data_IF_084439214756
#
_entry.id   IF_084439214756
#
_cell.length_a   1.000
_cell.length_b   1.000
_cell.length_c   1.000
_cell.angle_alpha   90.00
_cell.angle_beta   90.00
_cell.angle_gamma   90.00
#
_symmetry.space_group_name_H-M   'P 1'
#
loop_
_entity.id
_entity.type
_entity.pdbx_description
1 polymer ?
#
# COMPACT_ATOMS: atom_id res chain seq x y z
N UNK A 1 7.27 0.16 24.53
CA UNK A 1 7.84 0.90 25.64
C UNK A 1 9.37 1.06 25.98
N UNK A 2 10.06 0.20 26.77
CA UNK A 2 11.73 -0.17 25.86
C UNK A 2 11.93 0.09 25.06
N UNK A 3 11.67 -0.48 23.62
CA UNK A 3 11.88 -0.32 22.94
C UNK A 3 11.99 0.86 21.92
N UNK A 4 11.26 1.59 21.99
CA UNK A 4 11.24 3.00 21.40
C UNK A 4 12.22 4.06 22.30
N UNK A 5 12.24 3.85 23.84
CA UNK A 5 13.28 4.65 24.60
C UNK A 5 14.29 3.95 23.85
N UNK A 6 14.90 3.30 23.77
CA UNK A 6 16.34 2.94 23.58
C UNK A 6 16.59 3.26 21.86
N UNK A 7 15.64 3.40 21.21
CA UNK A 7 15.61 3.52 20.02
C UNK A 7 15.59 5.27 19.59
N UNK A 8 14.67 5.71 20.70
CA UNK A 8 14.82 7.84 20.65
C UNK A 8 15.92 8.04 21.12
N UNK A 9 17.06 7.30 22.09
CA UNK A 9 18.27 7.24 22.47
C UNK A 9 19.38 7.07 22.03
N UNK A 10 19.57 6.64 20.51
CA UNK A 10 20.38 6.50 19.99
C UNK A 10 20.08 6.93 18.55
N UNK A 11 20.07 8.74 18.32
CA UNK A 11 19.79 9.76 17.05
C UNK A 11 20.75 9.07 15.95
N UNK A 12 21.04 7.97 15.35
CA UNK A 12 21.89 7.64 14.59
C UNK A 12 20.92 6.97 13.29
N UNK A 13 21.68 7.48 11.98
CA UNK A 13 20.70 6.96 10.44
C UNK A 13 20.59 5.83 10.36
N UNK A 14 21.87 4.96 11.07
CA UNK A 14 21.64 3.27 10.83
C UNK A 14 20.46 2.74 11.44
N UNK A 15 19.98 2.77 12.85
CA UNK A 15 18.54 2.69 13.52
C UNK A 15 17.67 2.84 12.48
N UNK A 16 17.22 4.05 12.39
CA UNK A 16 16.27 4.48 11.46
C UNK A 16 16.16 3.57 10.12
N UNK A 17 17.41 3.77 9.40
CA UNK A 17 17.77 2.38 8.22
C UNK A 17 17.09 0.98 8.73
N UNK A 18 17.83 0.09 9.77
CA UNK A 18 17.04 -1.17 9.88
C UNK A 18 15.82 -0.69 10.44
N UNK A 19 15.39 -0.31 11.17
CA UNK A 19 13.42 -0.19 11.40
C UNK A 19 12.67 -0.21 10.30
N UNK A 20 13.67 0.42 9.23
CA UNK A 20 12.48 1.15 8.02
C UNK A 20 12.66 -0.02 7.33
N UNK A 21 13.60 -0.95 7.24
CA UNK A 21 14.06 -2.45 6.49
C UNK A 21 12.70 -3.35 7.06
N UNK A 22 12.96 -3.74 8.86
CA UNK A 22 12.25 -4.32 9.03
C UNK A 22 10.60 -4.45 9.50
N UNK A 23 10.26 -3.01 9.06
CA UNK A 23 8.62 -2.76 9.31
C UNK A 23 8.30 -2.85 7.65
N UNK A 24 9.40 -2.26 6.34
CA UNK A 24 8.91 -3.13 5.07
C UNK A 24 8.84 -4.25 5.03
N UNK A 25 9.98 -4.94 5.59
CA UNK A 25 9.99 -7.08 5.34
C UNK A 25 8.59 -7.17 6.12
N UNK A 26 7.99 -7.05 7.03
CA UNK A 26 6.80 -7.18 7.59
C UNK A 26 5.64 -6.87 7.38
N UNK A 27 5.79 -5.41 6.50
CA UNK A 27 4.55 -5.56 5.60
C UNK A 27 4.50 -5.96 4.33
N UNK A 28 5.58 -6.37 3.79
CA UNK A 28 5.62 -6.86 2.41
C UNK A 28 5.42 -8.68 2.90
N UNK A 29 5.27 -9.30 3.65
CA UNK A 29 4.90 -10.45 4.37
C UNK A 29 3.36 -10.49 4.62
N UNK A 30 3.05 -9.51 5.12
CA UNK A 30 1.61 -9.53 5.98
C UNK A 30 0.63 -8.70 4.37
N UNK A 31 1.13 -8.28 3.21
CA UNK A 31 0.78 -8.49 1.94
C UNK A 31 0.39 -9.94 0.97
N UNK A 32 1.24 -10.51 1.62
CA UNK A 32 0.93 -11.86 1.07
C UNK A 32 0.43 -13.12 1.86
N UNK A 33 -0.03 -12.91 3.02
CA UNK A 33 -0.43 -12.72 4.15
C UNK A 33 -2.47 -13.34 3.69
N UNK A 34 -2.23 -11.62 3.73
CA UNK A 34 -3.59 -10.67 3.19
C UNK A 34 -4.21 -12.08 1.95
N UNK A 35 -3.90 -12.70 0.86
CA UNK A 35 -4.20 -12.95 -0.08
C UNK A 35 -4.50 -14.20 0.11
N UNK A 36 -5.99 -14.46 -0.33
CA UNK A 36 -6.51 -15.67 -0.20
C UNK A 36 -5.93 -16.93 -1.41
N UNK A 37 -5.49 -16.16 -2.61
CA UNK A 37 -5.47 -16.85 -3.60
C UNK A 37 -4.15 -16.62 -3.97
N UNK A 38 -2.70 -16.67 -3.39
CA UNK A 38 -1.67 -16.70 -3.59
C UNK A 38 -0.91 -17.00 -4.66
N UNK A 39 0.26 -16.49 -5.46
CA UNK A 39 1.17 -16.60 -6.59
C UNK A 39 1.93 -17.87 -5.78
N UNK A 40 2.32 -19.12 -6.46
CA UNK A 40 3.30 -19.82 -6.08
C UNK A 40 4.25 -19.59 -5.92
N UNK A 41 4.83 -19.86 -4.70
CA UNK A 41 7.35 -19.06 -4.62
C UNK A 41 7.11 -18.04 -4.20
N UNK A 42 8.50 -17.87 -4.95
CA UNK A 42 9.26 -16.72 -4.06
C UNK A 42 8.73 -15.52 -5.05
N UNK A 43 8.34 -15.87 -5.86
CA UNK A 43 7.20 -14.71 -7.40
C UNK A 43 5.88 -13.91 -6.83
N UNK A 44 5.31 -14.52 -5.90
CA UNK A 44 3.83 -14.12 -5.56
C UNK A 44 4.72 -12.76 -3.95
N UNK A 45 5.55 -12.96 -3.44
CA UNK A 45 6.59 -12.18 -2.13
C UNK A 45 7.37 -11.27 -2.99
N UNK A 46 7.73 -11.49 -4.30
CA UNK A 46 8.59 -10.80 -5.18
C UNK A 46 7.68 -9.76 -5.85
N UNK A 47 6.71 -10.09 -6.38
CA UNK A 47 5.82 -9.25 -6.94
C UNK A 47 5.06 -7.94 -6.40
N UNK A 48 4.49 -8.83 -4.57
CA UNK A 48 3.45 -7.84 -3.67
C UNK A 48 4.51 -7.07 -3.15
N UNK A 49 6.05 -7.33 -3.02
CA UNK A 49 6.94 -6.62 -2.04
C UNK A 49 7.41 -5.83 -2.67
N UNK A 50 8.08 -6.25 -3.97
CA UNK A 50 8.25 -5.45 -5.25
C UNK A 50 7.80 -4.14 -5.36
N UNK A 51 6.29 -4.29 -5.88
CA UNK A 51 5.31 -3.26 -5.87
C UNK A 51 5.31 -2.40 -5.14
N UNK A 52 4.95 -3.02 -3.40
CA UNK A 52 4.90 -1.91 -2.09
C UNK A 52 6.36 -1.53 -2.12
N UNK A 53 7.85 -2.02 -2.37
CA UNK A 53 8.59 -1.39 -1.87
C UNK A 53 9.09 -0.55 -2.75
N UNK A 54 8.60 -0.25 -4.17
CA UNK A 54 9.22 0.91 -5.04
C UNK A 54 8.16 1.90 -4.61
N UNK A 55 6.95 1.64 -4.54
CA UNK A 55 5.48 2.92 -4.85
C UNK A 55 5.57 3.65 -3.43
N UNK A 56 5.94 2.23 -1.98
CA UNK A 56 5.95 2.90 -0.79
C UNK A 56 6.97 3.56 -0.50
N UNK A 57 8.14 3.27 -0.68
CA UNK A 57 9.80 3.82 -0.59
C UNK A 57 9.68 5.04 -1.43
N UNK A 58 9.78 5.18 -2.95
CA UNK A 58 9.18 6.48 -3.63
C UNK A 58 8.64 7.47 -2.96
N UNK A 59 7.23 6.98 -2.53
CA UNK A 59 6.48 8.40 -1.52
C UNK A 59 6.33 8.28 -0.27
N UNK A 60 7.47 7.46 -0.09
CA UNK A 60 8.13 7.74 1.41
C UNK A 60 9.26 8.58 1.77
N UNK A 61 10.03 8.63 0.59
CA UNK A 61 10.91 9.59 0.00
C UNK A 61 10.57 10.84 -0.16
N UNK A 62 9.60 10.93 -1.00
CA UNK A 62 9.06 12.19 -1.78
C UNK A 62 8.46 13.01 -0.47
N UNK A 63 7.75 12.25 0.76
CA UNK A 63 7.13 12.93 1.66
C UNK A 63 7.94 12.93 2.74
N UNK A 64 9.00 12.43 3.08
CA UNK A 64 10.03 13.28 4.12
C UNK A 64 11.00 14.28 3.29
N UNK A 65 10.87 14.41 2.22
CA UNK A 65 11.71 15.40 1.59
C UNK A 65 11.13 16.57 1.08
N UNK A 66 10.02 16.45 0.48
CA UNK A 66 8.87 17.76 0.05
C UNK A 66 8.23 18.25 0.93
N UNK A 67 7.83 17.33 2.34
CA UNK A 67 6.49 18.15 3.09
C UNK A 67 7.25 18.14 4.45
N UNK A 68 8.16 17.28 4.92
CA UNK A 68 8.10 17.07 6.34
C UNK A 68 9.70 18.55 6.74
N UNK A 69 10.20 18.85 5.93
CA UNK A 69 11.53 19.95 5.83
C UNK A 69 12.25 19.96 6.92
N UNK A 70 12.12 18.85 7.92
CA UNK A 70 13.10 18.58 9.02
C UNK A 70 14.28 18.76 8.69
N UNK A 71 14.82 19.44 9.18
CA UNK A 71 16.08 19.44 9.08
C UNK A 71 17.01 19.05 10.51
N UNK A 72 17.03 17.89 10.76
CA UNK A 72 17.45 16.55 9.34
C UNK A 72 16.25 15.63 9.19
N UNK A 73 16.20 15.30 8.26
CA UNK A 73 14.42 13.97 7.54
C UNK A 73 14.84 12.93 8.53
N UNK A 74 15.74 12.51 8.98
CA UNK A 74 15.98 11.55 10.29
C UNK A 74 15.73 11.60 11.25
N UNK A 75 14.83 12.46 12.05
CA UNK A 75 14.38 12.34 13.56
C UNK A 75 13.31 11.48 13.63
N UNK A 76 13.52 10.89 14.65
CA UNK A 76 13.49 9.27 15.00
C UNK A 76 11.57 9.30 14.80
N UNK A 77 11.46 10.41 15.67
CA UNK A 77 10.25 10.72 16.45
C UNK A 77 8.96 11.14 15.32
N UNK A 78 9.52 11.84 13.98
CA UNK A 78 8.59 11.92 12.80
C UNK A 78 8.96 11.11 11.82
N UNK A 79 10.19 10.58 11.28
CA UNK A 79 10.37 9.85 10.41
C UNK A 79 9.59 8.18 10.68
N UNK A 80 9.72 7.59 11.76
CA UNK A 80 9.57 6.12 12.11
C UNK A 80 7.89 6.39 12.00
N UNK A 81 7.05 6.87 12.68
CA UNK A 81 5.21 7.40 12.35
C UNK A 81 5.04 7.52 11.29
N UNK A 82 6.02 8.56 10.27
CA UNK A 82 5.43 8.23 9.29
C UNK A 82 5.41 7.51 7.81
N UNK A 83 6.45 6.96 8.32
CA UNK A 83 7.09 5.56 7.20
C UNK A 83 6.06 4.67 7.90
N UNK A 84 5.42 4.62 8.89
CA UNK A 84 4.58 3.54 9.57
C UNK A 84 3.17 3.85 9.07
N UNK A 85 2.31 4.75 8.95
CA UNK A 85 1.31 5.43 8.79
C UNK A 85 1.40 5.00 6.91
N UNK A 86 2.17 5.11 5.88
CA UNK A 86 2.17 5.79 4.81
C UNK A 86 2.42 4.31 4.34
N UNK A 87 3.24 3.07 5.05
CA UNK A 87 3.17 1.78 4.72
C UNK A 87 2.20 0.69 5.11
N UNK A 88 1.76 1.08 5.78
CA UNK A 88 0.03 0.27 6.69
C UNK A 88 -0.70 0.90 5.86
N UNK A 89 -1.07 1.66 5.77
CA UNK A 89 -2.21 2.40 4.85
C UNK A 89 -2.05 1.85 2.83
N UNK A 90 -0.96 1.60 2.80
CA UNK A 90 -0.41 1.63 1.47
C UNK A 90 -0.41 -0.56 1.09
N UNK A 91 -0.02 -0.43 2.31
CA UNK A 91 0.18 -2.20 2.40
C UNK A 91 -1.60 -2.40 2.41
N UNK A 92 -2.24 -2.29 3.19
CA UNK A 92 -3.84 -2.45 3.11
C UNK A 92 -4.48 -2.56 2.10
N UNK A 93 -4.06 -1.12 0.99
CA UNK A 93 -4.54 -0.62 -0.05
C UNK A 93 -4.09 -2.01 -1.29
N UNK A 94 -3.07 -2.11 -1.64
CA UNK A 94 -2.55 -2.89 -2.07
C UNK A 94 -2.97 -4.69 -2.19
N UNK A 95 -2.90 -4.71 -0.67
CA UNK A 95 -3.37 -6.29 -0.33
C UNK A 95 -4.88 -6.69 -0.92
N UNK A 96 -5.90 -5.45 -0.24
CA UNK A 96 -7.09 -5.69 -0.72
C UNK A 96 -7.34 -5.81 -2.15
N UNK A 97 -7.06 -4.77 -2.90
CA UNK A 97 -6.20 -4.71 -4.74
C UNK A 97 -6.16 -5.95 -5.59
N UNK A 98 -5.43 -6.54 -4.76
CA UNK A 98 -4.09 -7.87 -5.40
C UNK A 98 -5.55 -9.32 -4.63
N UNK A 99 -6.06 -8.81 -3.70
CA UNK A 99 -6.90 -10.17 -3.20
C UNK A 99 -8.35 -10.10 -4.42
N UNK A 100 -8.75 -8.54 -4.68
CA UNK A 100 -10.00 -8.79 -5.32
C UNK A 100 -9.34 -9.26 -6.89
N UNK A 101 -8.14 -8.61 -7.18
CA UNK A 101 -8.16 -9.01 -8.37
C UNK A 101 -7.83 -10.43 -8.91
N UNK A 102 -7.38 -11.15 -7.82
CA UNK A 102 -6.91 -12.68 -8.39
C UNK A 102 -8.11 -13.59 -7.84
N UNK A 103 -9.05 -12.67 -7.06
CA UNK A 103 -10.32 -14.04 -6.60
C UNK A 103 -11.26 -13.61 -7.49
N UNK A 104 -11.32 -12.15 -8.31
CA UNK A 104 -12.60 -12.27 -9.25
C UNK A 104 -11.62 -12.55 -10.40
N UNK A 105 -10.84 -12.62 -10.93
CA UNK A 105 -10.20 -13.37 -12.20
C UNK A 105 -10.13 -14.97 -11.85
N UNK A 106 -10.57 -15.74 -10.77
CA UNK A 106 -10.33 -16.99 -10.76
C UNK A 106 -11.87 -17.13 -10.95
N UNK A 107 -12.85 -16.06 -10.31
CA UNK A 107 -14.37 -16.67 -10.03
C UNK A 107 -14.65 -16.32 -11.77
N UNK A 108 -14.32 -15.62 -12.40
CA UNK A 108 -14.86 -14.81 -13.54
C UNK A 108 -14.19 -15.74 -14.99
N UNK A 109 -13.38 -16.69 -14.38
CA UNK A 109 -12.37 -17.25 -15.63
C UNK A 109 -12.60 -17.43 -16.45
N UNK A 110 -14.04 -17.94 -17.03
CA UNK A 110 -15.02 -18.04 -18.14
C UNK A 110 -15.32 -17.09 -19.09
N UNK A 111 -15.47 -15.95 -18.46
CA UNK A 111 -15.14 -14.35 -18.60
C UNK A 111 -14.26 -13.89 -19.44
N UNK A 112 -13.33 -14.28 -18.90
CA UNK A 112 -12.16 -13.78 -19.45
C UNK A 112 -11.60 -14.45 -20.37
N UNK A 113 -11.84 -16.22 -20.56
CA UNK A 113 -11.47 -16.71 -21.70
C UNK A 113 -12.19 -16.43 -23.05
N UNK A 114 -13.27 -16.28 -22.82
CA UNK A 114 -14.70 -15.60 -23.96
C UNK A 114 -14.05 -14.57 -24.33
N UNK A 115 -13.75 -13.73 -23.92
CA UNK A 115 -13.10 -12.16 -24.37
C UNK A 115 -11.90 -12.58 -25.17
N UNK A 116 -11.16 -13.22 -24.46
CA UNK A 116 -9.99 -13.65 -25.23
C UNK A 116 -10.34 -14.52 -26.41
N UNK A 117 -11.44 -15.17 -26.68
CA UNK A 117 -11.55 -16.21 -27.61
C UNK A 117 -12.40 -15.28 -28.95
N UNK A 118 -12.68 -14.22 -28.50
CA UNK A 118 -13.79 -13.08 -29.41
C UNK A 118 -12.29 -11.81 -29.49
N UNK A 119 -11.48 -12.40 -29.24
CA UNK A 119 -9.90 -11.72 -29.97
C UNK A 119 -9.38 -10.67 -29.39
N UNK A 120 -10.32 -10.25 -28.15
CA UNK A 120 -9.61 -9.25 -27.02
C UNK A 120 -8.25 -9.62 -26.67
N UNK A 121 -7.33 -8.29 -26.48
CA UNK A 121 -6.39 -8.68 -25.99
C UNK A 121 -5.88 -9.36 -24.29
N UNK A 122 -4.93 -9.67 -23.75
CA UNK A 122 -4.72 -9.92 -22.39
C UNK A 122 -5.21 -8.37 -21.52
N UNK A 123 -5.34 -7.15 -21.80
CA UNK A 123 -5.13 -6.15 -21.43
C UNK A 123 -6.82 -5.42 -21.13
N UNK A 124 -7.12 -5.54 -22.86
CA UNK A 124 -8.98 -5.44 -22.35
C UNK A 124 -9.91 -6.57 -21.94
N UNK A 125 -9.66 -7.77 -22.07
CA UNK A 125 -10.25 -8.87 -20.90
C UNK A 125 -10.25 -8.79 -20.02
N UNK A 126 -9.02 -8.08 -18.96
CA UNK A 126 -9.30 -8.10 -17.45
C UNK A 126 -9.65 -6.39 -16.96
N UNK A 127 -9.40 -5.69 -18.06
CA UNK A 127 -9.97 -3.75 -17.81
C UNK A 127 -10.55 -3.72 -16.42
N UNK A 128 -11.90 -4.42 -16.93
CA UNK A 128 -12.63 -4.41 -15.75
C UNK A 128 -12.28 -4.47 -14.40
N UNK A 129 -11.91 -5.77 -14.34
CA UNK A 129 -11.64 -6.34 -13.06
C UNK A 129 -10.34 -5.47 -12.82
N UNK A 130 -9.56 -4.73 -13.24
CA UNK A 130 -8.35 -3.65 -12.79
C UNK A 130 -8.78 -2.90 -12.32
N UNK A 131 -9.76 -2.09 -12.83
CA UNK A 131 -10.75 -0.85 -12.63
C UNK A 131 -11.15 -1.23 -11.28
N UNK A 132 -12.01 -2.18 -11.15
CA UNK A 132 -12.78 -2.47 -9.88
C UNK A 132 -11.79 -2.87 -8.67
N UNK A 133 -10.89 -3.54 -9.22
CA UNK A 133 -9.47 -3.72 -7.74
C UNK A 133 -8.95 -2.55 -7.69
N UNK A 134 -8.50 -1.99 -8.56
CA UNK A 134 -8.02 -0.44 -7.84
C UNK A 134 -9.21 0.45 -6.93
N UNK A 135 -10.50 0.15 -7.39
CA UNK A 135 -11.15 0.91 -6.85
C UNK A 135 -11.37 0.29 -5.14
N UNK A 136 -11.60 -0.81 -5.06
CA UNK A 136 -11.24 -1.79 -3.49
C UNK A 136 -10.37 -1.18 -3.16
N UNK A 137 -8.94 -1.33 -3.53
CA UNK A 137 -7.92 -0.88 -2.17
C UNK A 137 -8.06 0.81 -2.40
N UNK A 138 -8.58 1.59 -2.76
CA UNK A 138 -8.54 3.23 -2.42
C UNK A 138 -10.01 3.23 -1.74
N UNK A 139 -10.83 2.44 -1.43
CA UNK A 139 -11.63 2.42 -0.66
C UNK A 139 -11.71 3.06 1.15
N UNK A 140 -11.04 2.46 1.61
CA UNK A 140 -10.06 2.83 2.56
C UNK A 140 -10.04 4.13 3.51
N UNK A 141 -9.08 4.89 2.22
CA UNK A 141 -8.33 5.68 2.37
C UNK A 141 -9.29 7.13 2.06
N UNK A 142 -9.91 6.92 0.85
CA UNK A 142 -11.44 7.26 0.60
C UNK A 142 -12.32 7.41 1.71
N UNK A 143 -12.58 6.35 2.39
CA UNK A 143 -13.53 6.80 3.48
C UNK A 143 -13.08 7.06 4.87
N UNK A 144 -11.70 7.28 5.10
CA UNK A 144 -11.02 7.56 6.34
C UNK A 144 -11.21 9.51 5.99
N UNK A 145 -10.68 9.82 4.93
CA UNK A 145 -10.77 10.98 3.96
C UNK A 145 -12.38 11.59 4.44
N UNK A 146 -13.17 11.38 4.03
CA UNK A 146 -14.97 11.64 4.24
C UNK A 146 -15.05 11.93 5.44
N UNK A 147 -14.52 10.56 6.35
CA UNK A 147 -14.94 10.50 7.86
C UNK A 147 -14.32 11.72 8.25
N UNK A 148 -13.44 11.90 8.14
CA UNK A 148 -11.70 12.94 8.75
C UNK A 148 -12.50 14.25 9.26
N UNK A 149 -12.69 14.63 10.58
CA UNK A 149 -12.95 16.02 11.11
C UNK A 149 -14.35 16.21 11.34
N UNK A 150 -15.40 15.14 10.62
CA UNK A 150 -16.75 14.99 10.98
C UNK A 150 -17.10 14.34 12.05
N UNK A 151 -16.52 13.24 11.88
CA UNK A 151 -17.27 11.45 12.48
C UNK A 151 -16.05 11.44 13.13
N UNK A 152 -14.72 11.39 12.93
CA UNK A 152 -13.78 10.65 13.28
C UNK A 152 -12.43 12.40 13.01
N UNK A 153 -11.78 12.30 14.38
CA UNK A 153 -10.30 13.23 15.01
C UNK A 153 -9.72 12.03 14.97
N UNK A 154 -8.44 11.62 13.35
CA UNK A 154 -7.74 10.91 13.61
C UNK A 154 -6.73 10.92 14.71
N UNK A 155 -6.12 9.94 15.43
CA UNK A 155 -5.34 9.78 16.41
C UNK A 155 -3.78 10.63 16.44
N UNK A 156 -3.22 10.62 15.63
CA UNK A 156 -2.23 11.98 15.40
C UNK A 156 -2.91 13.06 15.93
N UNK A 157 -3.92 13.58 14.83
CA UNK A 157 -4.33 14.67 14.97
C UNK A 157 -5.67 15.11 16.50
N UNK A 158 -5.92 14.23 17.38
CA UNK A 158 -6.08 14.15 18.85
C UNK A 158 -5.30 14.33 19.35
N UNK A 159 -3.91 13.55 19.24
CA UNK A 159 -2.99 13.80 20.04
C UNK A 159 -2.17 14.53 20.64
N UNK A 160 -2.43 15.92 19.33
CA UNK A 160 -1.68 16.49 19.14
C UNK A 160 -2.48 17.86 19.54
N UNK A 161 -3.92 17.64 19.76
CA UNK A 161 -4.58 18.83 19.93
C UNK A 161 -4.80 18.35 21.94
N UNK A 162 -4.67 17.05 22.41
CA UNK A 162 -4.87 17.27 23.66
C UNK A 162 -3.30 17.19 24.48
N UNK A 163 -2.46 17.16 23.57
CA UNK A 163 -0.88 18.08 23.73
C UNK A 163 -0.52 19.44 24.01
N UNK A 164 -2.05 19.97 23.50
CA UNK A 164 -1.94 21.30 23.80
C UNK A 164 -1.59 22.43 22.62
N UNK A 165 -1.43 21.62 21.31
CA UNK A 165 -1.26 22.31 19.86
C UNK A 165 -2.25 22.89 19.45
N UNK A 166 -2.39 23.76 18.65
CA UNK A 166 -3.37 24.80 18.28
C UNK A 166 -3.86 23.64 17.00
N UNK A 167 -5.59 23.60 17.33
CA UNK A 167 -6.36 22.83 16.16
C UNK A 167 -6.03 23.38 14.88
N UNK A 168 -6.32 24.28 14.38
CA UNK A 168 -5.64 24.82 13.21
C UNK A 168 -4.52 24.24 12.37
N UNK A 169 -3.32 23.77 12.97
CA UNK A 169 -2.22 23.06 12.75
C UNK A 169 -2.46 22.14 12.77
N UNK A 170 -2.91 21.14 13.37
CA UNK A 170 -3.36 19.84 13.83
C UNK A 170 -4.05 19.28 12.70
N UNK A 171 -5.18 19.83 11.96
CA UNK A 171 -5.68 19.90 10.84
C UNK A 171 -4.77 19.80 9.47
N UNK A 172 -3.92 20.63 9.62
CA UNK A 172 -3.27 21.07 8.01
C UNK A 172 -2.75 20.02 7.85
N UNK A 173 -1.55 19.90 9.08
CA UNK A 173 -0.76 18.38 9.30
C UNK A 173 -1.53 16.72 8.35
N UNK A 174 -2.71 16.69 9.11
CA UNK A 174 -3.38 15.71 9.05
C UNK A 174 -4.22 15.64 7.76
N UNK A 175 -4.55 16.68 6.95
CA UNK A 175 -4.99 16.72 5.71
C UNK A 175 -3.69 16.43 4.93
N UNK A 176 -2.81 16.77 4.73
CA UNK A 176 -1.44 16.38 3.94
C UNK A 176 -0.95 15.38 4.06
N UNK A 177 -1.12 14.39 5.24
CA UNK A 177 -0.72 13.53 5.63
C UNK A 177 -2.31 12.18 4.64
N UNK A 178 -2.75 12.56 5.05
CA UNK A 178 -3.86 12.10 3.75
C UNK A 178 -3.72 11.86 2.56
N UNK A 179 -3.72 13.31 2.35
CA UNK A 179 -3.43 13.11 0.83
C UNK A 179 -2.13 12.12 0.07
N UNK A 180 -0.87 12.35 1.27
CA UNK A 180 0.47 11.33 0.74
C UNK A 180 0.18 9.82 0.88
N UNK A 181 -0.58 9.65 2.06
CA UNK A 181 -1.13 8.56 1.96
C UNK A 181 -2.19 7.73 0.78
N UNK A 182 -2.95 8.75 0.06
CA UNK A 182 -3.98 8.66 -0.84
C UNK A 182 -3.19 8.44 -2.20
N UNK A 183 -1.81 8.93 -2.33
CA UNK A 183 -0.69 9.25 -3.27
C UNK A 183 -0.30 8.00 -3.44
N UNK A 184 0.57 7.83 -2.25
CA UNK A 184 0.61 6.44 -2.03
C UNK A 184 0.33 5.07 -2.40
N UNK A 185 -0.59 5.32 -1.92
CA UNK A 185 -1.99 4.23 -1.81
C UNK A 185 -2.26 3.68 -3.34
N UNK A 186 -2.54 4.71 -3.92
CA UNK A 186 -2.82 4.88 -5.46
C UNK A 186 -1.58 4.70 -6.70
N UNK A 187 -0.25 4.82 -6.38
CA UNK A 187 0.57 4.29 -7.01
C UNK A 187 1.17 3.04 -6.68
N UNK A 188 1.10 2.98 -5.43
CA UNK A 188 1.05 1.52 -4.96
C UNK A 188 0.18 0.08 -5.59
N UNK A 189 -1.06 0.48 -5.67
CA UNK A 189 -2.03 -0.38 -6.34
C UNK A 189 -2.09 -0.50 -7.19
N UNK A 190 -1.76 0.41 -8.02
CA UNK A 190 -1.86 0.33 -9.45
C UNK A 190 -0.40 -0.21 -9.94
N UNK A 191 0.67 -0.06 -9.50
CA UNK A 191 1.84 -0.84 -9.48
C UNK A 191 1.62 -2.45 -9.54
N UNK A 192 1.46 -2.11 -8.29
CA UNK A 192 1.08 -4.37 -8.09
C UNK A 192 -0.17 -4.91 -8.76
N UNK A 193 -1.68 -4.09 -9.43
CA UNK A 193 -2.42 -4.74 -9.89
C UNK A 193 -1.66 -4.30 -11.36
N UNK A 194 -1.02 -3.91 -12.25
CA UNK A 194 -0.10 -4.52 -13.60
C UNK A 194 0.54 -5.40 -13.28
N UNK A 195 1.33 -5.64 -12.32
CA UNK A 195 2.46 -6.71 -12.09
C UNK A 195 1.76 -7.70 -11.48
N UNK A 196 0.85 -7.94 -11.19
CA UNK A 196 -0.28 -8.79 -10.82
C UNK A 196 -1.14 -9.31 -12.04
N UNK A 197 -1.81 -8.59 -12.70
CA UNK A 197 -1.93 -9.09 -13.71
C UNK A 197 -1.18 -9.45 -14.94
N UNK A 198 -0.41 -8.80 -14.88
CA UNK A 198 0.69 -9.10 -16.09
C UNK A 198 1.45 -10.96 -16.10
N UNK A 199 1.00 -11.29 -14.94
CA UNK A 199 1.59 -12.44 -14.14
C UNK A 199 0.70 -13.54 -14.51
N UNK A 200 -0.30 -13.22 -14.20
CA UNK A 200 -1.91 -14.09 -14.51
C UNK A 200 -2.14 -14.37 -15.66
N UNK A 201 -1.05 -13.52 -16.89
CA UNK A 201 -1.20 -14.12 -18.47
C UNK A 201 0.18 -14.23 -18.71
N UNK A 202 -0.04 -15.66 -20.14
CA UNK A 202 1.53 -15.87 -20.38
C UNK A 202 1.47 -14.91 -21.65
N UNK A 203 2.67 -15.34 -22.21
CA UNK A 203 3.52 -14.13 -23.35
C UNK A 203 2.18 -14.62 -24.31
N UNK A 204 2.07 -16.05 -24.59
CA UNK A 204 0.66 -15.72 -25.64
C UNK A 204 -0.97 -15.46 -24.91
N UNK A 205 -0.72 -14.51 -24.62
CA UNK A 205 -2.38 -14.36 -23.90
C UNK A 205 -3.10 -15.21 -22.98
N UNK A 206 -2.58 -16.42 -22.92
CA UNK A 206 -3.50 -17.10 -22.02
C UNK A 206 -3.67 -16.82 -20.83
N UNK A 207 -4.67 -17.20 -20.28
CA UNK A 207 -4.59 -16.87 -18.60
C UNK A 207 -3.75 -18.25 -18.21
N UNK A 208 -3.74 -18.18 -17.05
CA UNK A 208 -2.64 -18.95 -16.56
C UNK A 208 -3.07 -18.99 -14.77
N UNK A 209 -4.19 -19.58 -14.44
CA UNK A 209 -4.46 -19.63 -13.05
C UNK A 209 -4.37 -21.11 -12.22
N UNK A 210 -3.15 -21.66 -13.02
CA UNK A 210 -2.47 -22.59 -12.42
C UNK A 210 -1.62 -22.29 -11.79
N UNK A 211 -1.14 -20.96 -11.91
CA UNK A 211 0.25 -19.93 -10.90
C UNK A 211 -0.02 -19.45 -9.56
N UNK A 212 -1.83 -19.41 -8.98
CA UNK A 212 -2.72 -19.48 -7.67
C UNK A 212 -3.22 -20.32 -7.02
N UNK A 213 -2.15 -20.88 -5.78
CA UNK A 213 -2.94 -21.82 -4.58
C UNK A 213 -4.03 -21.06 -4.04
N UNK A 214 -5.05 -21.95 -3.42
CA UNK A 214 -5.50 -22.10 -2.38
C UNK A 214 -4.84 -21.72 -1.29
N UNK A 215 -5.17 -21.12 -0.06
CA UNK A 215 -4.67 -21.28 0.34
C UNK A 215 -5.64 -21.63 1.85
#
# INVERSE_FOLDING_TARGET
GLVLRALFANVQLPWVVLIGLIMLAAAGREVMARQKRRFSGWWGFGVGSGSMFISSFAVTMLALIVVVGAQPWYHPQYAIPLLGMLLGNTMNGIALSMNHLTQTAWQQRSIIEQRLMLGQTRDEAIADIRGDSMRTGMIPIINAMAAAGIVSLPGMMTGQILAGSPPTEAVKYQVLIMFLIAVGTGFGTIAAIWATSRRLFDHRHRLRLDRLKLT
#
